data_IF_026469314392
#
_entry.id   IF_026469314392
#
_cell.length_a   1.000
_cell.length_b   1.000
_cell.length_c   1.000
_cell.angle_alpha   90.00
_cell.angle_beta   90.00
_cell.angle_gamma   90.00
#
_symmetry.space_group_name_H-M   'P 1'
#
loop_
_entity.id
_entity.type
_entity.pdbx_description
1 polymer ?
#
# COMPACT_ATOMS: atom_id res chain seq x y z
N UNK A 1 3.16 6.09 4.20
CA UNK A 1 1.93 5.19 4.17
C UNK A 1 0.64 5.63 3.87
N UNK A 2 -0.28 5.61 3.15
CA UNK A 2 -1.28 6.08 3.47
C UNK A 2 -2.60 5.07 4.45
N UNK A 3 -2.26 3.69 4.11
CA UNK A 3 -2.51 2.73 5.50
C UNK A 3 -2.19 2.89 6.61
N UNK A 4 -1.07 3.75 7.22
CA UNK A 4 -0.30 3.81 8.05
C UNK A 4 -1.02 5.00 9.16
N UNK A 5 -1.83 6.10 8.12
CA UNK A 5 -2.13 7.02 8.86
C UNK A 5 -3.78 6.62 8.95
N UNK A 6 -4.28 5.88 8.22
CA UNK A 6 -5.78 5.62 8.24
C UNK A 6 -5.74 4.77 9.87
N UNK A 7 -4.70 4.15 10.18
CA UNK A 7 -5.04 3.42 11.46
C UNK A 7 -5.39 4.75 13.33
N UNK A 8 -4.69 5.44 12.53
CA UNK A 8 -4.62 6.51 13.48
C UNK A 8 -3.77 6.50 14.57
N UNK A 9 -2.70 5.38 14.94
CA UNK A 9 -2.10 4.88 16.15
C UNK A 9 -0.89 5.34 15.91
N UNK A 10 -0.04 6.41 16.82
CA UNK A 10 1.22 6.92 16.91
C UNK A 10 1.76 5.87 17.61
N UNK A 11 3.58 5.72 17.55
CA UNK A 11 4.39 4.67 17.61
C UNK A 11 5.38 5.82 18.95
N UNK A 12 5.94 5.03 19.64
CA UNK A 12 6.43 5.86 20.38
C UNK A 12 7.91 6.50 19.85
N UNK A 13 8.06 6.03 18.55
CA UNK A 13 9.39 6.69 17.75
C UNK A 13 8.88 8.04 16.84
N UNK A 14 7.10 8.02 17.11
CA UNK A 14 6.37 9.13 16.60
C UNK A 14 6.04 8.74 14.67
N UNK A 15 6.29 7.38 14.75
CA UNK A 15 5.74 7.06 13.46
C UNK A 15 4.68 6.63 13.40
N UNK A 16 3.49 5.99 12.41
CA UNK A 16 2.30 5.61 12.34
C UNK A 16 2.25 4.26 11.79
N UNK A 17 3.92 3.50 11.77
CA UNK A 17 4.17 2.45 11.16
C UNK A 17 4.21 1.23 12.25
N UNK A 18 3.92 0.03 12.71
CA UNK A 18 3.91 -0.70 13.66
C UNK A 18 5.53 -0.96 14.36
N UNK A 19 5.75 -1.52 15.43
CA UNK A 19 6.95 -1.52 15.66
C UNK A 19 6.84 -3.26 16.27
N UNK A 20 8.07 -3.94 16.46
CA UNK A 20 7.98 -5.28 17.32
C UNK A 20 7.45 -5.33 18.23
N UNK A 21 7.13 -3.71 19.28
CA UNK A 21 6.40 -3.97 20.50
C UNK A 21 5.14 -4.01 20.24
N UNK A 22 4.69 -3.31 18.86
CA UNK A 22 2.95 -3.52 19.16
C UNK A 22 2.63 -3.96 17.40
N UNK A 23 3.11 -5.25 17.20
CA UNK A 23 2.90 -5.91 16.12
C UNK A 23 1.31 -6.13 15.81
N UNK A 24 1.06 -5.68 14.78
CA UNK A 24 0.01 -6.24 14.12
C UNK A 24 -0.23 -7.32 13.61
N UNK A 25 -1.43 -8.65 14.09
CA UNK A 25 -1.59 -10.00 13.28
C UNK A 25 -1.53 -10.01 11.73
N UNK A 26 -1.48 -8.71 10.90
CA UNK A 26 -1.51 -8.94 9.32
C UNK A 26 -0.25 -8.90 9.27
N UNK A 27 0.33 -9.91 8.15
CA UNK A 27 1.39 -10.15 7.54
C UNK A 27 2.17 -8.99 6.80
N UNK A 28 3.18 -8.27 7.57
CA UNK A 28 4.12 -7.35 7.38
C UNK A 28 5.21 -8.09 6.44
N UNK A 29 5.03 -8.22 5.12
CA UNK A 29 6.63 -8.62 4.13
C UNK A 29 7.25 -7.71 4.20
N UNK A 30 8.18 -7.68 4.82
CA UNK A 30 9.41 -6.78 4.90
C UNK A 30 9.93 -6.16 3.48
N UNK A 31 9.97 -7.35 2.32
CA UNK A 31 10.48 -6.95 0.99
C UNK A 31 9.37 -7.33 -0.01
N UNK A 32 9.29 -6.44 -1.03
CA UNK A 32 8.51 -7.10 -2.12
C UNK A 32 8.97 -7.75 -2.84
N UNK A 33 8.17 -9.16 -2.93
CA UNK A 33 8.45 -10.41 -3.55
C UNK A 33 8.76 -10.16 -5.08
N UNK A 34 10.36 -10.25 -5.61
CA UNK A 34 10.50 -9.88 -6.82
C UNK A 34 10.14 -10.89 -8.10
N UNK A 35 9.35 -11.59 -7.63
CA UNK A 35 8.26 -12.58 -8.36
C UNK A 35 7.06 -12.79 -7.88
N UNK A 36 6.24 -13.24 -8.22
CA UNK A 36 4.77 -13.64 -8.08
C UNK A 36 4.54 -14.23 -6.85
N UNK A 37 3.59 -14.12 -5.71
CA UNK A 37 3.77 -14.66 -4.66
C UNK A 37 2.01 -14.59 -4.30
N UNK A 38 1.79 -15.79 -3.42
CA UNK A 38 0.07 -15.59 -2.97
C UNK A 38 0.51 -15.55 -1.22
N UNK A 39 -0.47 -14.55 -1.27
CA UNK A 39 -0.47 -13.93 0.35
C UNK A 39 -1.83 -14.79 0.60
N UNK A 40 -1.68 -15.52 1.68
CA UNK A 40 -2.61 -16.37 2.32
C UNK A 40 -3.50 -15.82 3.86
N UNK A 41 -4.65 -15.32 3.83
CA UNK A 41 -4.98 -14.49 4.77
C UNK A 41 -6.38 -14.49 5.67
N UNK A 42 -6.58 -14.58 6.91
CA UNK A 42 -8.04 -14.98 6.75
C UNK A 42 -8.55 -13.85 8.19
N UNK A 43 -9.89 -13.71 8.09
CA UNK A 43 -10.46 -12.91 9.38
C UNK A 43 -10.32 -13.65 10.11
N UNK A 44 -10.85 -13.18 11.67
CA UNK A 44 -10.91 -14.06 13.37
C UNK A 44 -12.42 -14.23 13.04
N UNK A 45 -12.90 -13.47 12.32
CA UNK A 45 -14.78 -14.08 11.92
C UNK A 45 -15.31 -13.62 10.67
N UNK A 46 -16.49 -14.90 10.79
CA UNK A 46 -16.75 -15.05 9.25
C UNK A 46 -17.55 -13.67 9.21
N UNK A 47 -17.38 -12.90 7.50
CA UNK A 47 -18.38 -12.30 7.07
C UNK A 47 -18.94 -12.27 5.76
N UNK A 48 -20.32 -11.74 5.82
CA UNK A 48 -20.96 -11.69 4.57
C UNK A 48 -21.14 -10.46 3.55
N UNK A 49 -21.90 -10.64 3.05
CA UNK A 49 -22.04 -9.12 1.85
C UNK A 49 -20.75 -8.40 1.47
N UNK A 50 -20.64 -7.50 0.62
CA UNK A 50 -19.71 -6.36 0.45
C UNK A 50 -18.92 -5.79 1.31
N UNK A 51 -17.49 -5.74 1.17
CA UNK A 51 -16.47 -5.30 1.75
C UNK A 51 -15.36 -4.44 0.84
N UNK A 52 -14.45 -3.29 1.19
CA UNK A 52 -13.64 -2.68 0.23
C UNK A 52 -12.33 -2.99 0.88
N UNK A 53 -11.63 -3.69 0.31
CA UNK A 53 -10.18 -3.59 0.05
C UNK A 53 -9.29 -3.07 -0.38
N UNK A 54 -8.53 -2.62 0.62
CA UNK A 54 -7.36 -1.48 0.25
C UNK A 54 -6.26 -2.71 0.26
N UNK A 55 -5.27 -2.17 -0.80
CA UNK A 55 -3.63 -2.75 -0.67
C UNK A 55 -2.68 -1.26 -0.94
N UNK A 56 -1.71 -1.66 -0.38
CA UNK A 56 -0.85 -0.39 -0.60
C UNK A 56 0.57 -0.98 -1.14
N UNK A 57 1.30 -0.91 -2.04
CA UNK A 57 2.31 -1.10 -2.25
C UNK A 57 3.47 -0.09 -2.55
N UNK A 58 4.92 0.25 -1.93
CA UNK A 58 5.83 0.73 -2.02
C UNK A 58 7.11 -0.06 -2.83
N UNK A 59 8.20 0.52 -3.07
CA UNK A 59 9.27 0.51 -3.51
C UNK A 59 10.35 1.78 -3.64
N UNK A 60 11.20 1.80 -2.56
CA UNK A 60 12.37 2.48 -1.95
C UNK A 60 13.22 2.78 -3.17
N UNK A 61 13.82 3.86 -3.59
CA UNK A 61 14.55 4.46 -4.13
C UNK A 61 14.16 4.29 -5.94
N UNK A 62 12.51 4.57 -5.77
CA UNK A 62 11.57 4.56 -7.53
C UNK A 62 12.13 5.77 -8.07
N UNK A 63 12.86 6.25 -8.27
CA UNK A 63 13.21 7.75 -9.26
C UNK A 63 12.65 8.04 -10.44
N UNK A 64 12.04 9.18 -11.13
CA UNK A 64 11.91 9.22 -12.51
C UNK A 64 12.09 11.17 -12.42
N UNK A 65 11.94 11.14 -13.57
CA UNK A 65 11.96 12.91 -13.99
C UNK A 65 10.96 13.57 -13.55
N UNK A 66 10.01 13.03 -12.88
CA UNK A 66 9.09 13.72 -12.03
C UNK A 66 9.55 13.78 -10.14
N UNK A 67 10.16 12.42 -10.20
CA UNK A 67 10.87 12.28 -8.56
C UNK A 67 11.72 11.64 -8.63
N UNK A 68 12.40 12.79 -8.50
CA UNK A 68 13.55 12.65 -8.01
C UNK A 68 14.08 13.27 -6.77
N UNK A 69 15.62 12.55 -6.42
CA UNK A 69 15.92 12.54 -5.11
C UNK A 69 16.39 14.24 -4.93
N UNK A 70 16.07 15.43 -5.06
CA UNK A 70 16.33 16.91 -5.38
C UNK A 70 14.98 17.79 -5.24
N UNK A 71 13.92 16.76 -5.70
CA UNK A 71 12.14 17.52 -5.40
C UNK A 71 11.65 17.27 -3.89
N UNK A 72 12.25 17.32 -2.62
CA UNK A 72 12.07 17.40 -1.74
C UNK A 72 13.54 17.70 -0.53
N UNK A 73 14.83 18.23 -1.56
CA UNK A 73 15.99 18.33 -0.94
C UNK A 73 16.11 17.59 0.58
N UNK A 74 15.39 18.66 1.34
CA UNK A 74 15.63 19.05 2.74
C UNK A 74 14.74 18.24 3.62
N UNK A 75 13.61 16.95 3.10
CA UNK A 75 13.56 16.18 3.66
C UNK A 75 14.05 14.66 3.90
N UNK A 76 14.50 14.37 4.55
CA UNK A 76 14.95 13.50 5.18
C UNK A 76 14.37 11.48 4.64
N UNK A 77 13.50 11.41 4.81
CA UNK A 77 12.16 10.38 4.71
C UNK A 77 12.10 10.32 3.08
N UNK A 78 12.38 11.53 2.32
CA UNK A 78 12.21 11.67 1.10
C UNK A 78 13.16 11.14 0.24
N UNK A 79 14.60 11.23 0.85
CA UNK A 79 15.90 11.10 0.26
C UNK A 79 15.87 9.69 -0.01
N UNK A 80 15.78 8.32 0.13
CA UNK A 80 15.38 6.94 -0.16
C UNK A 80 14.31 6.78 -0.46
N UNK A 81 12.94 7.49 -0.79
CA UNK A 81 11.47 7.22 -1.34
C UNK A 81 11.85 6.81 -2.90
N UNK A 82 11.19 8.70 -3.56
CA UNK A 82 11.15 8.17 -4.89
C UNK A 82 9.51 8.99 -5.15
N UNK A 83 9.11 7.66 -6.35
CA UNK A 83 7.87 7.96 -6.51
C UNK A 83 6.96 7.38 -5.15
N UNK A 84 5.86 7.83 -4.63
CA UNK A 84 4.59 7.34 -3.85
C UNK A 84 4.56 5.74 -4.04
N UNK A 85 4.02 5.36 -2.93
CA UNK A 85 2.83 4.34 -2.56
C UNK A 85 1.88 4.44 -3.56
N UNK A 86 1.69 3.50 -4.10
CA UNK A 86 0.78 2.69 -4.83
C UNK A 86 -0.51 2.23 -4.29
N UNK A 87 -1.72 3.00 -4.28
CA UNK A 87 -2.80 2.25 -3.55
C UNK A 87 -4.18 1.83 -4.19
N UNK A 88 -4.30 0.78 -4.32
CA UNK A 88 -5.48 -0.18 -4.66
C UNK A 88 -6.40 -0.70 -4.14
N UNK A 89 -7.48 -0.66 -4.87
CA UNK A 89 -8.82 -1.16 -4.11
C UNK A 89 -9.58 -1.89 -5.14
N UNK A 90 -10.27 -2.66 -4.53
CA UNK A 90 -11.62 -3.42 -5.53
C UNK A 90 -12.56 -3.78 -4.09
N UNK A 91 -13.72 -4.09 -4.59
CA UNK A 91 -15.26 -4.09 -4.02
C UNK A 91 -14.62 -5.90 -3.95
N UNK A 92 -14.87 -6.39 -2.57
CA UNK A 92 -14.94 -7.82 -2.67
C UNK A 92 -16.51 -8.00 -2.04
N UNK A 93 -17.37 -9.70 -2.71
CA UNK A 93 -18.59 -9.98 -1.80
C UNK A 93 -18.30 -11.40 -1.25
N UNK A 94 -17.80 -11.14 -0.15
CA UNK A 94 -17.96 -11.96 0.71
C UNK A 94 -18.72 -13.35 0.42
N UNK A 95 -20.04 -13.20 0.13
CA UNK A 95 -21.33 -13.99 -0.41
C UNK A 95 -20.92 -14.82 -1.39
N UNK A 96 -19.67 -14.70 -2.24
CA UNK A 96 -19.56 -15.53 -3.72
C UNK A 96 -18.00 -15.55 -3.32
N UNK A 97 -18.10 -17.33 -3.01
CA UNK A 97 -16.74 -18.00 -3.45
C UNK A 97 -16.18 -17.72 -4.58
N UNK A 98 -14.50 -18.57 -5.14
CA UNK A 98 -14.21 -18.77 -6.21
C UNK A 98 -14.08 -17.63 -7.23
N UNK A 99 -14.70 -16.67 -6.95
CA UNK A 99 -14.57 -15.34 -7.76
C UNK A 99 -12.85 -14.85 -7.34
N UNK A 100 -12.72 -14.44 -8.73
CA UNK A 100 -11.27 -13.23 -8.62
C UNK A 100 -11.98 -12.15 -9.01
N UNK A 101 -11.27 -11.40 -7.53
CA UNK A 101 -12.00 -9.60 -7.67
C UNK A 101 -10.25 -8.69 -7.78
N UNK A 102 -10.59 -8.11 -9.18
CA UNK A 102 -8.72 -7.36 -9.69
C UNK A 102 -9.63 -5.85 -8.82
N UNK A 103 -7.96 -5.87 -8.09
CA UNK A 103 -7.19 -4.21 -7.60
C UNK A 103 -6.79 -3.74 -8.46
N UNK A 104 -7.67 -2.35 -8.31
CA UNK A 104 -7.01 -1.21 -9.50
C UNK A 104 -6.11 -0.19 -9.12
N UNK A 105 -5.12 0.35 -9.59
CA UNK A 105 -5.02 1.44 -8.49
C UNK A 105 -6.02 2.93 -8.52
N UNK A 106 -6.16 3.40 -7.29
CA UNK A 106 -7.23 4.48 -7.36
C UNK A 106 -6.05 5.80 -6.87
N UNK A 107 -5.05 5.62 -6.48
CA UNK A 107 -4.34 6.91 -6.21
C UNK A 107 -2.65 6.48 -5.55
N UNK A 108 -2.53 7.50 -4.86
CA UNK A 108 -0.55 7.16 -4.21
C UNK A 108 -1.09 7.75 -3.36
N UNK A 109 0.06 7.56 -2.21
CA UNK A 109 0.07 7.79 -0.99
C UNK A 109 0.86 9.35 -0.62
N UNK A 110 1.19 10.22 0.52
CA UNK A 110 1.92 11.59 0.06
C UNK A 110 3.73 10.85 0.30
N UNK A 111 4.68 11.21 -1.18
CA UNK A 111 5.31 11.08 -1.14
C UNK A 111 6.91 11.12 -0.42
N UNK A 112 6.57 12.42 1.00
CA UNK A 112 7.51 12.41 2.29
C UNK A 112 6.70 11.56 3.28
N UNK A 113 5.35 10.95 3.14
CA UNK A 113 5.33 10.60 4.34
C UNK A 113 4.72 11.53 5.72
N UNK A 114 4.43 12.53 5.09
CA UNK A 114 4.24 13.82 6.21
C UNK A 114 2.58 13.14 6.55
N UNK A 115 1.58 13.19 5.63
CA UNK A 115 -0.03 12.94 5.86
C UNK A 115 -0.31 11.75 5.58
N UNK A 116 -1.46 11.50 5.70
CA UNK A 116 -2.44 10.71 5.19
C UNK A 116 -3.48 10.51 3.90
N UNK A 117 -3.16 11.70 3.44
CA UNK A 117 -4.06 11.94 1.70
C UNK A 117 -3.72 11.07 0.75
N UNK A 118 -4.74 10.67 0.13
CA UNK A 118 -4.98 10.05 -1.04
C UNK A 118 -4.82 10.78 -2.20
N UNK A 119 -3.78 10.30 -3.02
CA UNK A 119 -3.59 11.54 -4.45
C UNK A 119 -4.11 10.84 -5.32
N UNK A 120 -5.12 11.27 -6.29
CA UNK A 120 -5.75 10.79 -6.96
C UNK A 120 -5.25 10.85 -8.68
N UNK A 121 -4.42 11.54 -8.36
CA UNK A 121 -4.09 12.19 -9.65
C UNK A 121 -2.26 11.15 -9.89
N UNK A 122 -2.16 9.93 -10.56
CA UNK A 122 -1.58 9.04 -11.38
C UNK A 122 -0.50 9.09 -12.38
N UNK A 123 -0.76 10.24 -13.02
CA UNK A 123 -0.20 10.83 -14.43
C UNK A 123 1.49 10.91 -13.97
N UNK A 124 1.68 10.84 -13.18
CA UNK A 124 3.43 11.49 -12.83
C UNK A 124 3.88 10.05 -12.69
N UNK A 125 3.35 8.70 -12.11
CA UNK A 125 3.49 8.01 -11.97
C UNK A 125 3.99 7.06 -13.24
N UNK A 126 5.05 6.06 -12.80
CA UNK A 126 5.91 5.18 -14.20
C UNK A 126 6.01 3.97 -13.18
N UNK A 127 7.71 3.71 -13.07
CA UNK A 127 7.98 2.53 -12.93
C UNK A 127 6.59 1.82 -11.59
N UNK A 128 6.26 2.65 -10.36
CA UNK A 128 5.41 2.50 -9.30
C UNK A 128 4.03 1.71 -9.91
N UNK A 129 3.55 2.38 -10.86
CA UNK A 129 2.50 1.37 -11.37
C UNK A 129 2.85 0.18 -12.25
N UNK A 130 3.96 -0.28 -12.27
CA UNK A 130 4.76 -1.26 -12.89
C UNK A 130 5.29 -2.07 -11.82
N UNK A 131 5.26 -2.31 -10.48
CA UNK A 131 5.29 -3.07 -9.14
C UNK A 131 4.53 -4.13 -9.52
N UNK A 132 3.34 -4.18 -9.95
CA UNK A 132 2.53 -5.31 -9.95
C UNK A 132 2.21 -5.08 -11.56
N UNK A 133 1.99 -5.93 -12.09
CA UNK A 133 1.61 -6.30 -13.15
C UNK A 133 -0.30 -6.66 -13.01
N UNK A 134 -0.50 -7.47 -11.97
CA UNK A 134 -1.96 -7.59 -11.50
C UNK A 134 -1.76 -8.42 -10.18
N UNK A 135 -2.94 -7.62 -9.18
CA UNK A 135 -3.26 -8.17 -8.14
C UNK A 135 -4.88 -8.54 -7.90
N UNK A 136 -5.10 -9.76 -7.23
CA UNK A 136 -6.18 -10.18 -7.40
C UNK A 136 -6.75 -10.69 -6.26
N UNK A 137 -7.85 -10.76 -5.33
CA UNK A 137 -8.13 -11.52 -4.25
C UNK A 137 -9.08 -12.53 -4.97
N UNK A 138 -9.16 -13.37 -4.20
CA UNK A 138 -10.19 -14.35 -4.13
C UNK A 138 -10.88 -14.84 -2.68
N UNK A 139 -12.24 -14.63 -2.58
CA UNK A 139 -12.25 -15.80 -0.98
C UNK A 139 -12.86 -17.17 -1.07
N UNK A 140 -11.96 -18.06 -0.53
CA UNK A 140 -12.26 -19.46 -0.26
C UNK A 140 -13.19 -19.88 0.54
#
# INVERSE_FOLDING_TARGET
PYWAFSRNIKEEDGLYIPTPKTPIADAYTGATPQNDFVLETQLDETRNGKAILWFEINQPFDFNDVWHNQKYANNNAYRTSGQPSVVYMAIIDFDKENIGYFLHPIGHGNPTGENGELNTDLSSLTTALKIAEKIVVKIN
#
